data_IF_824055886551
#
_entry.id   IF_824055886551
#
_cell.length_a   1.000
_cell.length_b   1.000
_cell.length_c   1.000
_cell.angle_alpha   90.00
_cell.angle_beta   90.00
_cell.angle_gamma   90.00
#
_symmetry.space_group_name_H-M   'P 1'
#
loop_
_entity.id
_entity.type
_entity.pdbx_description
1 polymer ?
#
# COMPACT_ATOMS: atom_id res chain seq x y z
N UNK A 1 -3.11 -0.38 -4.45
CA UNK A 1 -2.82 -1.23 -5.43
C UNK A 1 -3.81 -1.67 -6.49
N UNK A 2 -4.42 -2.57 -6.21
CA UNK A 2 -5.82 -2.71 -7.67
C UNK A 2 -6.86 -1.43 -7.78
N UNK A 3 -6.65 -0.86 -6.81
CA UNK A 3 -7.98 0.26 -7.19
C UNK A 3 -7.05 1.49 -8.21
N UNK A 4 -5.60 1.45 -8.14
CA UNK A 4 -4.85 2.75 -8.95
C UNK A 4 -4.39 2.14 -10.04
N UNK A 5 -4.20 0.80 -10.28
CA UNK A 5 -3.02 0.38 -10.89
C UNK A 5 -1.76 -0.19 -9.84
N UNK A 6 -0.88 -0.59 -10.38
CA UNK A 6 0.41 -1.14 -9.56
C UNK A 6 1.48 -0.05 -9.63
N UNK A 7 1.58 0.90 -10.63
CA UNK A 7 2.33 1.94 -10.74
C UNK A 7 1.18 3.49 -10.23
N UNK A 8 0.33 3.16 -9.54
CA UNK A 8 -0.48 4.44 -8.93
C UNK A 8 -1.01 5.58 -10.18
N UNK A 9 -0.77 5.02 -11.54
CA UNK A 9 -1.24 5.54 -11.92
C UNK A 9 -2.21 6.01 -13.12
N UNK A 10 -3.46 5.10 -12.45
CA UNK A 10 -4.83 5.32 -12.73
C UNK A 10 -5.99 5.98 -11.34
N UNK A 11 -6.66 6.27 -12.13
CA UNK A 11 -7.24 6.94 -11.43
C UNK A 11 -8.62 6.27 -9.99
N UNK A 12 -8.86 6.13 -9.28
CA UNK A 12 -9.87 5.16 -8.34
C UNK A 12 -10.88 4.88 -8.80
N UNK A 13 -11.84 5.42 -9.80
CA UNK A 13 -12.94 5.99 -10.41
C UNK A 13 -12.57 4.59 -11.39
N UNK A 14 -11.68 4.60 -12.17
CA UNK A 14 -11.31 3.48 -13.24
C UNK A 14 -11.45 2.15 -12.72
N UNK A 15 -11.83 1.93 -11.33
CA UNK A 15 -11.35 0.39 -11.25
C UNK A 15 -12.59 -0.32 -11.21
N UNK A 16 -14.06 0.39 -12.02
CA UNK A 16 -15.19 -0.50 -11.64
C UNK A 16 -15.36 -1.30 -12.32
N UNK A 17 -14.70 -1.62 -13.61
CA UNK A 17 -14.38 -3.39 -14.44
C UNK A 17 -13.72 -4.17 -13.19
N UNK A 18 -12.83 -4.01 -12.50
CA UNK A 18 -12.44 -4.98 -11.89
C UNK A 18 -13.44 -5.33 -10.49
N UNK A 19 -14.03 -4.35 -10.28
CA UNK A 19 -15.35 -4.73 -9.49
C UNK A 19 -16.09 -5.87 -10.07
N UNK A 20 -17.17 -5.42 -10.89
CA UNK A 20 -17.55 -6.30 -11.75
C UNK A 20 -17.19 -7.60 -12.14
N UNK A 21 -15.99 -7.98 -12.74
CA UNK A 21 -14.99 -8.91 -12.78
C UNK A 21 -14.88 -9.50 -11.63
N UNK A 22 -14.89 -9.41 -10.50
CA UNK A 22 -14.89 -10.11 -9.14
C UNK A 22 -16.48 -10.28 -8.63
N UNK A 23 -17.30 -9.44 -9.25
CA UNK A 23 -18.85 -9.75 -8.76
C UNK A 23 -19.20 -10.94 -8.85
N UNK A 24 -18.98 -10.61 -10.91
CA UNK A 24 -20.16 -11.56 -11.30
C UNK A 24 -19.63 -12.99 -11.03
N UNK A 25 -18.74 -13.48 -11.06
CA UNK A 25 -17.96 -15.09 -10.65
C UNK A 25 -18.60 -15.40 -9.42
N UNK A 26 -19.38 -14.46 -7.75
CA UNK A 26 -19.63 -14.85 -6.89
C UNK A 26 -21.32 -15.49 -7.25
N UNK A 27 -21.80 -14.87 -8.22
CA UNK A 27 -23.33 -15.16 -8.14
C UNK A 27 -22.97 -16.44 -9.52
N UNK A 28 -22.03 -16.30 -10.13
CA UNK A 28 -22.15 -17.92 -10.71
C UNK A 28 -21.68 -18.85 -9.75
N UNK A 29 -20.90 -18.77 -8.83
CA UNK A 29 -20.46 -19.80 -7.66
C UNK A 29 -21.70 -20.39 -7.28
N UNK A 30 -22.66 -19.90 -6.78
CA UNK A 30 -23.80 -19.72 -6.23
C UNK A 30 -24.80 -20.74 -7.06
N UNK A 31 -24.97 -20.66 -8.27
CA UNK A 31 -25.11 -21.57 -9.06
C UNK A 31 -24.47 -22.88 -9.34
N UNK A 32 -23.31 -23.15 -8.68
CA UNK A 32 -22.88 -24.74 -8.98
C UNK A 32 -21.54 -24.39 -9.99
N UNK A 33 -20.98 -23.14 -10.34
CA UNK A 33 -20.12 -22.63 -11.28
C UNK A 33 -18.72 -23.47 -10.35
N UNK A 34 -17.76 -23.85 -11.10
CA UNK A 34 -16.39 -23.26 -9.92
C UNK A 34 -16.33 -22.20 -10.14
N UNK A 35 -15.23 -22.31 -8.50
CA UNK A 35 -14.99 -20.92 -8.76
C UNK A 35 -13.64 -20.69 -9.02
N UNK A 36 -13.68 -19.26 -10.25
CA UNK A 36 -13.11 -18.64 -10.66
C UNK A 36 -11.83 -18.49 -10.10
N UNK A 37 -10.75 -18.30 -10.71
CA UNK A 37 -9.14 -17.77 -10.30
C UNK A 37 -8.77 -17.05 -11.07
N UNK A 38 -7.35 -15.97 -10.15
CA UNK A 38 -6.52 -15.39 -10.73
C UNK A 38 -4.96 -15.47 -10.57
N UNK A 39 -4.15 -15.50 -11.24
CA UNK A 39 -2.63 -15.44 -11.02
C UNK A 39 -2.40 -14.21 -10.55
N UNK A 40 -1.26 -14.99 -9.05
CA UNK A 40 -0.34 -13.25 -8.56
C UNK A 40 0.75 -13.10 -9.32
N UNK A 41 1.33 -14.27 -9.63
CA UNK A 41 2.52 -14.60 -10.79
C UNK A 41 2.48 -14.87 -11.94
N UNK A 42 3.17 -14.20 -12.75
CA UNK A 42 2.53 -14.57 -14.43
C UNK A 42 3.44 -16.35 -14.23
N UNK A 43 2.81 -16.86 -15.22
CA UNK A 43 2.50 -18.17 -15.56
C UNK A 43 4.11 -18.81 -16.39
N UNK A 44 4.10 -17.89 -17.56
CA UNK A 44 5.18 -17.88 -18.50
C UNK A 44 6.16 -16.51 -18.19
N UNK A 45 7.56 -16.40 -18.79
CA UNK A 45 8.39 -15.13 -18.51
C UNK A 45 7.98 -14.27 -19.63
N UNK A 46 7.01 -14.62 -21.08
CA UNK A 46 6.74 -13.39 -21.56
C UNK A 46 5.51 -13.10 -21.26
N UNK A 47 4.64 -13.31 -20.35
CA UNK A 47 3.81 -12.66 -20.16
C UNK A 47 3.83 -11.38 -18.65
N UNK A 48 5.53 -11.50 -18.43
CA UNK A 48 6.37 -9.99 -17.78
C UNK A 48 6.04 -8.96 -18.10
N UNK A 49 5.26 -7.96 -18.06
CA UNK A 49 5.18 -6.26 -18.47
C UNK A 49 6.42 -5.33 -17.74
N UNK A 50 7.11 -6.22 -16.64
CA UNK A 50 8.30 -5.84 -15.60
C UNK A 50 9.05 -6.80 -15.42
N UNK A 51 10.28 -5.55 -14.57
CA UNK A 51 11.68 -6.12 -14.04
C UNK A 51 10.92 -7.01 -12.99
N UNK A 52 10.50 -6.36 -12.50
CA UNK A 52 9.61 -6.48 -10.82
C UNK A 52 8.61 -8.07 -10.71
N UNK A 53 7.96 -8.15 -11.88
CA UNK A 53 6.73 -9.29 -12.24
C UNK A 53 7.80 -10.63 -13.51
N UNK A 54 9.09 -10.42 -13.43
CA UNK A 54 10.35 -11.05 -14.19
C UNK A 54 10.37 -11.80 -12.60
N UNK A 55 11.14 -11.10 -11.93
CA UNK A 55 11.51 -11.19 -10.77
C UNK A 55 10.35 -12.11 -9.84
N UNK A 56 8.89 -12.17 -9.92
CA UNK A 56 8.14 -12.73 -9.03
C UNK A 56 7.51 -14.13 -10.20
N UNK A 57 7.80 -13.84 -11.50
CA UNK A 57 7.76 -15.14 -12.36
C UNK A 57 9.14 -16.10 -11.61
N UNK A 58 10.18 -15.42 -11.54
CA UNK A 58 10.93 -16.54 -11.05
C UNK A 58 11.07 -17.09 -10.06
N UNK A 59 10.74 -16.14 -8.92
CA UNK A 59 10.66 -16.62 -7.75
C UNK A 59 9.17 -17.92 -7.64
N UNK A 60 8.28 -18.11 -8.46
CA UNK A 60 6.89 -19.17 -8.00
C UNK A 60 6.83 -19.93 -9.05
N UNK A 61 8.17 -19.67 -10.27
CA UNK A 61 7.70 -20.67 -11.19
C UNK A 61 9.32 -21.65 -11.59
N UNK A 62 10.43 -21.26 -10.67
CA UNK A 62 11.60 -21.97 -11.16
C UNK A 62 12.04 -22.34 -10.06
N UNK A 63 13.47 -23.42 -10.24
CA UNK A 63 13.76 -23.83 -8.67
C UNK A 63 14.49 -22.45 -7.79
N UNK A 64 14.39 -21.61 -8.33
CA UNK A 64 15.03 -20.25 -7.23
C UNK A 64 14.23 -20.56 -5.46
N UNK A 65 13.04 -20.56 -6.02
CA UNK A 65 12.09 -20.81 -4.50
C UNK A 65 10.98 -21.32 -4.63
N UNK A 66 10.58 -22.39 -5.78
CA UNK A 66 9.37 -22.66 -5.89
C UNK A 66 8.38 -23.36 -4.87
N UNK A 67 7.40 -23.50 -4.98
CA UNK A 67 6.94 -24.71 -3.77
C UNK A 67 5.66 -25.15 -4.17
N UNK A 68 5.22 -26.18 -3.72
CA UNK A 68 4.11 -27.36 -4.68
C UNK A 68 2.99 -26.91 -3.68
N UNK A 69 2.49 -26.04 -2.36
CA UNK A 69 1.68 -25.75 -2.10
C UNK A 69 1.28 -24.19 -2.17
N UNK A 70 2.54 -23.35 -2.96
CA UNK A 70 2.40 -22.24 -3.59
C UNK A 70 2.28 -22.10 -4.72
N UNK A 71 0.92 -22.07 -5.38
CA UNK A 71 1.15 -22.53 -7.09
C UNK A 71 0.48 -20.55 -7.54
N UNK A 72 0.90 -19.87 -6.58
CA UNK A 72 0.44 -18.17 -7.12
C UNK A 72 -0.66 -18.22 -7.61
N UNK A 73 -1.81 -18.58 -7.35
CA UNK A 73 -3.19 -19.08 -7.45
C UNK A 73 -3.76 -17.83 -6.27
N UNK A 74 -4.83 -16.87 -6.69
CA UNK A 74 -6.41 -16.60 -5.38
C UNK A 74 -7.23 -17.18 -6.56
N UNK A 75 -8.71 -16.95 -5.47
CA UNK A 75 -9.89 -17.05 -6.05
C UNK A 75 -9.95 -15.69 -6.63
N UNK A 76 -10.98 -15.30 -7.23
CA UNK A 76 -11.55 -14.42 -8.10
C UNK A 76 -12.54 -13.97 -6.82
N UNK A 77 -13.45 -14.47 -6.57
CA UNK A 77 -14.05 -14.29 -5.17
C UNK A 77 -14.29 -13.27 -4.34
N UNK A 78 -12.54 -13.59 -3.43
CA UNK A 78 -11.78 -12.27 -3.06
C UNK A 78 -11.20 -10.88 -3.53
N UNK A 79 -11.47 -10.83 -4.81
CA UNK A 79 -11.10 -9.86 -5.65
C UNK A 79 -11.62 -9.01 -5.45
N UNK A 80 -13.10 -8.45 -5.01
CA UNK A 80 -13.37 -7.12 -4.79
C UNK A 80 -13.32 -6.74 -3.21
N UNK A 81 -12.98 -7.04 -2.65
CA UNK A 81 -12.38 -7.39 -0.86
C UNK A 81 -10.71 -6.53 -1.39
N UNK A 82 -9.98 -7.12 -2.05
CA UNK A 82 -9.04 -7.02 -2.55
C UNK A 82 -8.43 -5.57 -3.49
N UNK A 83 -9.19 -5.23 -3.99
CA UNK A 83 -9.85 -4.07 -4.87
C UNK A 83 -10.24 -2.94 -4.40
N UNK A 84 -11.28 -3.05 -3.03
CA UNK A 84 -11.57 -1.98 -1.92
C UNK A 84 -10.49 -1.88 -0.54
N UNK A 85 -9.53 -2.22 -0.41
CA UNK A 85 -9.09 -2.74 0.30
C UNK A 85 -7.61 -1.56 0.23
N UNK A 86 -8.20 -0.76 1.57
CA UNK A 86 -6.44 0.17 1.99
C UNK A 86 -5.66 -0.47 3.09
N UNK A 87 -4.62 -1.06 2.91
CA UNK A 87 -3.91 -1.04 4.06
C UNK A 87 -3.41 -0.37 5.16
N UNK A 88 -3.78 0.50 4.71
CA UNK A 88 -3.10 1.79 5.51
C UNK A 88 -4.64 2.81 6.35
N UNK A 89 -5.46 2.52 5.97
CA UNK A 89 -7.01 3.06 6.24
C UNK A 89 -7.10 3.16 7.86
N UNK A 90 -6.43 2.08 8.94
CA UNK A 90 -6.40 2.50 10.28
C UNK A 90 -5.08 2.51 10.90
N UNK A 91 -3.65 2.46 9.73
CA UNK A 91 -2.40 2.42 10.35
C UNK A 91 -1.79 3.96 10.89
N UNK A 92 -2.60 4.92 9.96
CA UNK A 92 -1.89 6.28 10.17
C UNK A 92 -3.16 7.68 11.15
N UNK A 93 -2.71 6.81 12.10
CA UNK A 93 -3.27 7.83 13.05
C UNK A 93 -3.30 9.49 13.33
N UNK A 94 -1.84 10.27 12.27
CA UNK A 94 -1.33 11.63 12.39
C UNK A 94 -1.04 11.48 11.57
N UNK A 95 -1.02 12.77 10.21
CA UNK A 95 -0.29 13.07 9.69
C UNK A 95 -0.15 14.35 9.80
N UNK A 96 1.68 14.82 9.57
CA UNK A 96 1.98 16.08 9.87
C UNK A 96 2.85 16.69 8.64
N UNK A 97 1.86 17.87 7.98
CA UNK A 97 2.77 17.90 6.63
C UNK A 97 2.95 19.27 6.80
N UNK A 98 4.59 19.54 6.14
CA UNK A 98 5.65 20.40 6.49
C UNK A 98 5.52 21.00 5.18
N UNK A 99 5.21 22.70 5.05
CA UNK A 99 4.97 23.09 4.02
C UNK A 99 6.24 24.33 3.37
N UNK A 100 7.20 24.16 2.26
CA UNK A 100 7.91 24.70 2.18
C UNK A 100 7.84 25.76 1.16
N UNK A 101 8.61 26.71 1.00
CA UNK A 101 8.27 28.06 -0.35
C UNK A 101 9.41 27.17 -1.63
N UNK A 102 9.08 28.16 -2.67
CA UNK A 102 9.91 27.80 -3.99
C UNK A 102 11.19 27.27 -3.58
N UNK A 103 11.99 28.63 -2.36
CA UNK A 103 13.47 28.78 -2.05
C UNK A 103 13.83 27.58 -0.89
N UNK A 104 12.86 26.37 -0.87
CA UNK A 104 13.35 25.36 0.53
C UNK A 104 12.83 25.96 1.44
N UNK A 105 12.38 27.40 2.01
CA UNK A 105 12.84 27.55 2.79
C UNK A 105 11.26 27.22 3.75
N UNK A 106 11.16 26.62 5.08
CA UNK A 106 10.05 25.96 5.98
C UNK A 106 8.99 27.55 6.23
N UNK A 107 7.63 26.87 5.97
CA UNK A 107 6.69 28.28 6.43
C UNK A 107 6.19 27.80 7.02
N UNK A 108 4.92 26.68 7.68
CA UNK A 108 4.57 26.24 8.69
C UNK A 108 4.08 24.52 8.48
N UNK A 109 3.80 24.29 9.49
CA UNK A 109 3.35 22.62 9.89
C UNK A 109 1.54 23.04 9.55
N UNK A 110 0.52 21.56 9.39
CA UNK A 110 -0.37 21.41 9.42
C UNK A 110 -0.41 20.02 10.01
N UNK A 111 -1.05 19.80 11.02
CA UNK A 111 -1.73 18.28 11.74
C UNK A 111 -2.97 18.74 11.58
N UNK A 112 -2.86 16.68 10.81
CA UNK A 112 -4.16 16.50 11.17
C UNK A 112 -4.08 14.89 11.67
N UNK A 113 -5.50 14.84 12.45
CA UNK A 113 -5.15 13.19 13.06
C UNK A 113 -6.34 12.79 12.32
N UNK A 114 -6.73 11.57 12.46
CA UNK A 114 -7.81 10.30 12.46
C UNK A 114 -8.35 10.08 13.63
N UNK A 115 -10.22 10.28 13.01
CA UNK A 115 -11.09 10.45 14.18
C UNK A 115 -10.89 9.05 15.02
N UNK A 116 -10.24 7.81 14.36
CA UNK A 116 -9.99 6.42 15.62
C UNK A 116 -8.89 6.54 16.72
N UNK A 117 -9.64 6.85 17.43
CA UNK A 117 -8.95 6.61 18.98
C UNK A 117 -7.62 6.97 19.97
N UNK A 118 -7.23 7.70 20.33
CA UNK A 118 -7.21 8.26 22.04
C UNK A 118 -6.47 7.13 22.38
N UNK A 119 -6.21 5.43 21.83
CA UNK A 119 -5.31 4.76 22.64
C UNK A 119 -3.71 4.19 22.11
N UNK A 120 -2.99 4.89 21.97
CA UNK A 120 -1.93 4.16 22.89
C UNK A 120 -0.59 4.09 22.47
N UNK A 121 -0.41 4.56 21.06
CA UNK A 121 0.69 4.95 20.47
C UNK A 121 1.93 5.99 20.60
N UNK A 122 2.60 6.08 21.81
CA UNK A 122 3.29 7.31 22.21
C UNK A 122 4.52 7.76 21.06
N UNK A 123 4.60 9.07 20.31
CA UNK A 123 5.40 9.44 19.61
C UNK A 123 6.82 9.13 19.91
N UNK A 124 7.89 7.94 19.64
CA UNK A 124 8.71 7.53 19.74
C UNK A 124 9.77 8.05 19.25
N UNK A 125 9.32 9.28 18.75
CA UNK A 125 10.19 10.60 17.85
C UNK A 125 9.71 11.43 18.29
N UNK A 126 10.62 12.90 18.15
CA UNK A 126 10.10 14.46 17.76
C UNK A 126 10.64 14.76 16.90
N UNK A 127 10.23 15.95 16.14
CA UNK A 127 10.86 16.33 14.37
C UNK A 127 11.78 17.99 15.19
N UNK A 128 12.50 18.10 14.99
CA UNK A 128 13.66 18.81 15.47
C UNK A 128 13.24 20.52 14.96
N UNK A 129 13.22 21.49 15.57
CA UNK A 129 12.42 22.55 16.06
C UNK A 129 12.62 23.19 14.88
N UNK A 130 11.73 23.53 13.80
CA UNK A 130 12.09 24.45 12.33
C UNK A 130 11.43 25.83 13.18
N UNK A 131 12.24 26.84 12.41
CA UNK A 131 12.06 28.22 12.40
C UNK A 131 11.18 28.62 10.82
N UNK A 132 10.33 29.06 10.89
CA UNK A 132 9.55 30.00 9.69
C UNK A 132 10.58 30.77 9.24
N UNK A 133 10.77 30.83 7.78
CA UNK A 133 11.77 31.83 6.59
C UNK A 133 13.24 31.51 6.88
N UNK A 134 13.51 30.64 7.87
CA UNK A 134 15.16 30.23 8.60
C UNK A 134 15.20 28.71 7.89
N UNK A 135 14.70 28.10 8.46
CA UNK A 135 14.91 26.31 8.15
C UNK A 135 14.60 26.01 7.22
N UNK A 136 15.49 24.80 6.24
CA UNK A 136 15.15 24.69 5.23
C UNK A 136 14.97 22.88 5.11
N UNK A 137 14.96 22.60 3.95
CA UNK A 137 14.31 21.37 3.99
C UNK A 137 15.48 20.45 4.65
N UNK A 138 16.93 20.07 4.87
CA UNK A 138 17.18 19.66 4.90
C UNK A 138 17.80 19.59 6.67
N UNK A 139 16.89 20.45 7.33
CA UNK A 139 16.86 20.40 8.46
C UNK A 139 15.74 19.31 9.35
N UNK A 140 14.76 19.39 8.65
CA UNK A 140 13.42 18.56 8.68
C UNK A 140 14.19 16.92 8.99
N UNK A 141 14.69 16.52 10.38
CA UNK A 141 14.54 15.70 10.91
C UNK A 141 13.94 15.00 11.85
N UNK A 142 13.95 13.53 11.75
CA UNK A 142 12.69 12.47 13.27
C UNK A 142 14.26 12.27 13.77
N UNK A 143 14.01 12.87 15.12
CA UNK A 143 15.17 12.25 16.38
C UNK A 143 14.10 11.63 16.86
N UNK A 144 14.31 10.12 17.50
CA UNK A 144 14.11 8.99 18.24
C UNK A 144 14.00 9.21 19.82
N UNK A 145 13.21 10.04 20.48
CA UNK A 145 12.95 9.45 21.74
C UNK A 145 13.91 8.60 22.57
N UNK A 146 14.93 8.18 22.88
CA UNK A 146 15.32 7.22 23.31
C UNK A 146 14.89 7.20 25.00
N UNK A 147 13.74 7.59 25.46
CA UNK A 147 13.48 7.54 26.77
C UNK A 147 12.89 6.30 27.59
N UNK A 148 12.32 4.89 26.92
CA UNK A 148 11.52 3.87 27.09
C UNK A 148 11.99 2.73 26.84
N UNK A 149 13.96 2.41 26.86
CA UNK A 149 14.43 1.07 27.00
C UNK A 149 14.90 0.27 28.09
N UNK A 150 14.25 1.38 29.20
CA UNK A 150 14.82 0.40 30.86
C UNK A 150 13.62 0.60 31.70
N UNK A 151 12.71 -0.37 31.07
CA UNK A 151 12.02 -0.64 32.26
C UNK A 151 11.34 -2.17 31.78
#
# INVERSE_FOLDING_TARGET
MFRTGWNRNQKSVDAFPLLEAGANPRTAEVSGIASATFLWAPVTKEDTSSKEMEEAWEYYRTSRTQFCIAPSVATVGSFIQLVTYDAFHTQVDKVELYVFDKEGKYLFKQTKEGKVLATGVRDSYDITSLISDVSDIADLRLQFLWLYVLM
#
